data_IF_272851210471
#
_entry.id   IF_272851210471
#
_cell.length_a   1.000
_cell.length_b   1.000
_cell.length_c   1.000
_cell.angle_alpha   90.00
_cell.angle_beta   90.00
_cell.angle_gamma   90.00
#
_symmetry.space_group_name_H-M   'P 1'
#
loop_
_entity.id
_entity.type
_entity.pdbx_description
1 polymer ?
#
# COMPACT_ATOMS: atom_id res chain seq x y z
N UNK A 1 34.34 29.34 -15.44
CA UNK A 1 33.63 28.15 -15.18
C UNK A 1 33.13 27.34 -16.91
N UNK A 2 32.79 25.68 -16.83
CA UNK A 2 32.54 25.33 -18.10
C UNK A 2 31.03 25.57 -17.88
N UNK A 3 30.41 26.06 -18.86
CA UNK A 3 28.98 25.89 -18.58
C UNK A 3 27.93 24.81 -19.76
N UNK A 4 27.15 24.67 -19.86
CA UNK A 4 26.60 23.96 -20.34
C UNK A 4 24.99 23.69 -20.81
N UNK A 5 24.53 24.07 -22.01
CA UNK A 5 22.73 23.79 -22.26
C UNK A 5 22.07 22.87 -21.03
N UNK A 6 21.18 22.76 -20.40
CA UNK A 6 20.06 22.00 -20.01
C UNK A 6 18.69 22.21 -20.57
N UNK A 7 18.09 21.31 -21.26
CA UNK A 7 16.61 21.15 -21.46
C UNK A 7 15.80 21.39 -19.94
N UNK A 8 15.50 22.77 -19.76
CA UNK A 8 14.76 22.28 -17.91
C UNK A 8 13.18 22.37 -17.88
N UNK A 9 12.49 21.70 -17.18
CA UNK A 9 11.16 22.06 -17.09
C UNK A 9 11.03 23.04 -15.85
N UNK A 10 10.85 24.34 -16.15
CA UNK A 10 10.75 25.75 -15.44
C UNK A 10 9.57 25.73 -14.38
N UNK A 11 8.13 25.23 -14.74
CA UNK A 11 7.19 25.10 -14.24
C UNK A 11 6.89 23.90 -14.82
N UNK A 12 5.37 23.13 -14.05
CA UNK A 12 4.43 22.21 -14.62
C UNK A 12 4.50 22.68 -16.40
N UNK A 13 4.94 21.61 -16.97
CA UNK A 13 4.52 21.77 -18.74
C UNK A 13 4.98 22.68 -19.43
N UNK A 14 6.08 23.60 -18.76
CA UNK A 14 6.23 24.86 -19.18
C UNK A 14 8.71 24.50 -19.36
N UNK A 15 8.98 23.91 -20.70
CA UNK A 15 10.12 23.96 -20.80
C UNK A 15 11.16 25.21 -21.20
N UNK A 16 12.35 25.39 -21.03
CA UNK A 16 12.71 26.03 -21.14
C UNK A 16 14.56 25.70 -21.42
N UNK A 17 15.34 26.56 -22.31
CA UNK A 17 16.82 26.24 -22.32
C UNK A 17 17.73 26.87 -21.08
N UNK A 18 18.54 26.38 -20.75
CA UNK A 18 18.79 27.48 -19.03
C UNK A 18 20.19 26.89 -19.28
N UNK A 19 21.48 27.95 -19.45
CA UNK A 19 22.74 27.78 -18.86
C UNK A 19 23.41 27.53 -17.91
N UNK A 20 23.99 26.48 -17.32
CA UNK A 20 24.18 26.31 -15.47
C UNK A 20 25.49 26.03 -15.26
N UNK A 21 26.00 26.54 -14.46
CA UNK A 21 27.39 25.93 -14.49
C UNK A 21 27.69 24.40 -13.91
N UNK A 22 28.99 23.99 -14.68
CA UNK A 22 29.42 22.42 -14.51
C UNK A 22 29.23 22.08 -13.21
N UNK A 23 28.93 20.95 -12.31
CA UNK A 23 29.03 20.71 -11.48
C UNK A 23 27.65 21.59 -10.26
N UNK A 24 26.71 21.96 -11.03
CA UNK A 24 25.91 22.35 -10.23
C UNK A 24 24.72 21.32 -9.73
N UNK A 25 24.40 21.00 -8.59
CA UNK A 25 23.60 20.17 -7.89
C UNK A 25 22.08 20.49 -8.28
N UNK A 26 21.26 19.61 -8.69
CA UNK A 26 20.14 19.69 -8.65
C UNK A 26 18.93 20.29 -7.79
N UNK A 27 19.49 20.40 -6.63
CA UNK A 27 18.86 21.32 -5.40
C UNK A 27 19.04 22.43 -5.53
N UNK A 28 20.02 22.81 -6.16
CA UNK A 28 20.39 24.57 -6.54
C UNK A 28 19.54 24.87 -7.35
N UNK A 29 19.10 24.15 -8.73
CA UNK A 29 18.26 24.47 -9.50
C UNK A 29 17.18 24.61 -8.98
N UNK A 30 16.32 23.21 -8.39
CA UNK A 30 14.88 23.35 -7.61
C UNK A 30 14.85 24.41 -6.94
N UNK A 31 15.65 24.73 -6.17
CA UNK A 31 15.56 26.13 -4.94
C UNK A 31 15.31 27.37 -5.90
N UNK A 32 15.90 27.53 -6.69
CA UNK A 32 15.66 28.81 -8.28
C UNK A 32 14.08 28.55 -8.45
N UNK A 33 13.44 27.25 -9.06
CA UNK A 33 12.80 27.59 -9.44
C UNK A 33 11.45 27.04 -8.59
N UNK A 34 11.54 26.65 -7.61
CA UNK A 34 10.53 26.32 -6.47
C UNK A 34 9.19 27.44 -6.42
N UNK A 35 9.29 28.33 -6.61
CA UNK A 35 8.37 29.53 -7.05
C UNK A 35 7.17 28.89 -7.97
N UNK A 36 7.91 28.14 -8.42
CA UNK A 36 7.01 28.39 -9.96
C UNK A 36 6.03 26.64 -9.64
N UNK A 37 5.92 26.08 -8.94
CA UNK A 37 5.38 25.25 -8.54
C UNK A 37 4.93 25.04 -6.78
N UNK A 38 3.20 23.90 -6.85
CA UNK A 38 2.67 24.26 -6.03
C UNK A 38 3.06 23.52 -4.68
N UNK A 39 3.99 22.65 -4.63
CA UNK A 39 4.31 21.62 -3.81
C UNK A 39 6.07 21.81 -3.97
N UNK A 40 6.53 21.22 -2.66
CA UNK A 40 7.74 21.15 -2.51
C UNK A 40 8.30 20.10 -3.49
N UNK A 41 9.46 20.94 -4.43
CA UNK A 41 10.17 19.88 -5.45
C UNK A 41 10.97 18.86 -4.31
N UNK A 42 11.02 17.31 -4.35
CA UNK A 42 11.27 16.45 -3.74
C UNK A 42 12.45 15.70 -4.51
N UNK A 43 12.47 15.67 -5.77
CA UNK A 43 13.59 14.49 -6.42
C UNK A 43 13.52 15.38 -7.67
N UNK A 44 14.29 14.56 -9.02
CA UNK A 44 14.94 15.45 -10.45
C UNK A 44 14.34 13.86 -11.12
N UNK A 45 13.55 14.28 -12.20
CA UNK A 45 14.10 13.27 -13.68
C UNK A 45 15.10 13.67 -14.35
N UNK A 46 16.34 13.21 -14.67
CA UNK A 46 17.16 13.63 -15.36
C UNK A 46 17.35 12.53 -16.55
N UNK A 47 16.89 12.88 -18.23
CA UNK A 47 16.70 11.91 -19.18
C UNK A 47 16.01 10.68 -18.64
N UNK A 48 14.95 11.14 -18.29
CA UNK A 48 13.93 9.90 -17.75
C UNK A 48 14.36 9.29 -16.56
N UNK A 49 15.38 9.34 -16.01
CA UNK A 49 15.57 8.36 -15.10
C UNK A 49 15.67 8.99 -13.89
N UNK A 50 15.19 9.19 -12.43
CA UNK A 50 14.92 9.53 -11.39
C UNK A 50 16.64 9.25 -10.43
N UNK A 51 16.31 11.03 -10.49
CA UNK A 51 17.73 11.87 -9.19
C UNK A 51 17.37 11.89 -7.73
N UNK A 52 18.71 11.78 -7.02
CA UNK A 52 18.19 12.73 -5.91
C UNK A 52 18.65 13.70 -5.86
N UNK A 53 17.87 15.14 -5.13
CA UNK A 53 18.00 16.30 -5.61
C UNK A 53 19.72 16.92 -5.15
N UNK A 54 20.09 16.34 -4.03
CA UNK A 54 21.99 16.01 -3.67
C UNK A 54 23.05 15.63 -5.04
N UNK A 55 22.32 14.89 -6.25
CA UNK A 55 23.33 14.90 -6.75
C UNK A 55 23.66 15.79 -8.16
N UNK A 56 24.55 15.77 -8.61
CA UNK A 56 25.59 17.12 -9.64
C UNK A 56 25.31 16.60 -10.56
N UNK A 57 24.80 17.58 -11.65
CA UNK A 57 24.77 17.77 -13.30
C UNK A 57 26.25 17.38 -13.65
N UNK A 58 26.25 16.46 -14.44
CA UNK A 58 27.40 16.31 -15.54
C UNK A 58 27.43 16.60 -16.64
N UNK A 59 26.34 16.45 -17.41
CA UNK A 59 26.10 16.75 -18.86
C UNK A 59 24.59 17.42 -19.42
N UNK A 60 25.17 17.87 -20.32
CA UNK A 60 23.68 18.33 -20.78
C UNK A 60 22.69 17.28 -21.27
N UNK A 61 21.90 17.64 -20.94
CA UNK A 61 20.38 17.14 -20.94
C UNK A 61 19.03 17.47 -20.40
N UNK A 62 17.97 16.59 -20.87
CA UNK A 62 16.94 17.01 -19.90
C UNK A 62 16.75 17.09 -18.44
N UNK A 63 16.06 17.82 -17.35
CA UNK A 63 15.81 17.86 -16.33
C UNK A 63 14.72 18.03 -16.27
N UNK A 64 13.50 17.50 -15.41
CA UNK A 64 12.84 17.54 -14.56
C UNK A 64 12.25 17.66 -13.15
N UNK A 65 11.47 18.36 -12.35
CA UNK A 65 11.12 18.19 -10.76
C UNK A 65 10.15 17.27 -10.43
N UNK A 66 10.29 16.88 -9.65
CA UNK A 66 8.63 16.08 -8.80
C UNK A 66 8.71 16.44 -7.49
N UNK A 67 7.33 17.17 -7.27
CA UNK A 67 7.09 17.74 -5.69
C UNK A 67 6.73 16.50 -4.88
N UNK A 68 6.68 17.00 -3.57
CA UNK A 68 6.21 15.79 -2.66
C UNK A 68 4.71 15.20 -3.05
N UNK A 69 3.81 15.56 -3.95
CA UNK A 69 2.65 14.90 -3.88
C UNK A 69 2.76 14.41 -5.48
N UNK A 70 3.56 14.44 -6.28
CA UNK A 70 3.83 13.39 -7.31
C UNK A 70 4.12 12.03 -6.58
N UNK A 71 4.02 10.82 -7.46
CA UNK A 71 3.85 9.60 -6.62
C UNK A 71 5.02 9.41 -6.36
N UNK A 72 6.27 9.48 -7.22
CA UNK A 72 7.52 9.24 -6.62
C UNK A 72 8.22 10.03 -5.56
N UNK A 73 7.50 11.12 -5.58
CA UNK A 73 7.99 12.37 -4.59
C UNK A 73 7.46 12.13 -3.63
N UNK A 74 6.19 11.41 -3.68
CA UNK A 74 5.54 10.78 -2.39
C UNK A 74 6.31 9.86 -1.60
N UNK A 75 6.11 8.76 -2.26
CA UNK A 75 7.43 7.83 -1.54
C UNK A 75 8.66 8.32 -1.57
N UNK A 76 9.47 9.25 -2.05
CA UNK A 76 10.71 10.03 -1.26
C UNK A 76 10.46 10.68 -0.19
N UNK A 77 9.33 11.52 -0.19
CA UNK A 77 9.00 12.11 1.14
C UNK A 77 8.74 11.08 2.21
N UNK A 78 8.30 9.87 2.15
CA UNK A 78 7.51 9.16 3.30
C UNK A 78 8.44 8.25 4.03
N UNK A 79 9.75 7.65 3.03
CA UNK A 79 11.01 6.81 3.36
C UNK A 79 11.93 7.62 4.14
N UNK A 80 12.19 9.22 3.73
CA UNK A 80 12.82 10.27 4.32
C UNK A 80 12.26 10.01 5.66
N UNK A 81 10.86 10.43 5.95
CA UNK A 81 10.73 10.60 6.82
C UNK A 81 10.45 9.40 8.02
N UNK A 82 10.43 8.31 7.21
CA UNK A 82 10.75 7.13 8.24
C UNK A 82 12.12 7.65 8.75
N UNK A 83 13.23 7.84 7.95
CA UNK A 83 14.67 8.31 8.75
C UNK A 83 14.45 8.96 9.35
N UNK A 84 13.72 10.03 9.53
CA UNK A 84 13.66 11.23 11.01
C UNK A 84 13.15 10.68 11.95
N UNK A 85 12.30 9.91 11.39
CA UNK A 85 11.53 9.08 13.00
C UNK A 85 11.89 8.18 13.51
N UNK A 86 13.10 7.58 12.81
CA UNK A 86 14.39 6.56 13.31
C UNK A 86 15.05 7.86 14.18
N UNK A 87 16.36 8.75 13.47
CA UNK A 87 16.57 8.94 14.03
C UNK A 87 16.13 10.00 15.41
N UNK A 88 14.62 10.50 15.21
CA UNK A 88 14.12 11.04 16.78
C UNK A 88 13.96 10.00 17.73
N UNK A 89 13.64 8.48 17.64
CA UNK A 89 13.57 7.52 18.49
C UNK A 89 15.04 7.11 18.98
N UNK A 90 15.95 7.34 18.20
CA UNK A 90 17.16 6.98 18.70
C UNK A 90 17.73 8.38 19.91
N UNK A 91 17.51 9.67 19.25
CA UNK A 91 17.72 10.65 19.95
C UNK A 91 17.08 10.81 21.57
N UNK A 92 15.79 10.34 21.96
CA UNK A 92 15.03 10.56 23.28
C UNK A 92 15.26 9.55 23.61
N UNK A 93 15.84 8.10 23.35
CA UNK A 93 15.83 6.53 24.43
C UNK A 93 17.23 6.05 23.92
N UNK A 94 17.34 6.06 23.08
CA UNK A 94 19.05 5.67 22.74
C UNK A 94 18.53 4.44 22.08
N UNK A 95 19.42 2.94 22.26
CA UNK A 95 19.26 1.68 22.28
C UNK A 95 18.20 1.09 23.44
N UNK A 96 17.46 1.77 23.74
CA UNK A 96 16.48 0.98 25.00
C UNK A 96 15.18 1.06 24.60
N UNK A 97 14.99 1.97 23.41
CA UNK A 97 13.05 2.07 22.60
C UNK A 97 13.83 1.96 20.93
N UNK A 98 13.29 0.07 20.53
CA UNK A 98 13.05 0.15 19.22
C UNK A 98 11.67 0.80 18.53
N UNK A 99 11.60 1.26 17.40
CA UNK A 99 10.59 1.58 16.54
C UNK A 99 10.12 0.68 15.29
N UNK A 100 9.30 0.09 15.41
CA UNK A 100 8.67 -0.40 14.09
C UNK A 100 7.55 0.04 13.47
N UNK A 101 7.73 0.52 11.98
CA UNK A 101 6.61 0.79 10.88
C UNK A 101 6.04 -0.39 10.32
N UNK A 102 4.73 -0.90 10.73
CA UNK A 102 4.14 -2.19 10.53
C UNK A 102 3.63 -2.15 9.04
N UNK A 103 2.61 -1.18 8.58
CA UNK A 103 1.87 -1.31 7.43
C UNK A 103 1.01 0.22 7.35
N UNK A 104 0.60 0.26 6.04
CA UNK A 104 -0.07 1.47 5.49
C UNK A 104 -1.71 1.25 6.14
N UNK A 105 -1.67 2.32 6.60
CA UNK A 105 -3.30 2.45 7.38
C UNK A 105 -3.90 3.65 6.49
N UNK A 106 -4.61 3.56 5.32
CA UNK A 106 -4.92 4.80 4.38
C UNK A 106 -3.98 5.43 3.58
N UNK A 107 -3.58 6.67 3.83
CA UNK A 107 -2.47 7.54 3.67
C UNK A 107 -1.35 7.34 4.65
N UNK A 108 -1.28 7.13 5.31
CA UNK A 108 -0.25 6.79 6.63
C UNK A 108 0.02 5.84 7.08
N UNK A 109 0.95 5.61 8.11
CA UNK A 109 2.06 4.74 8.52
C UNK A 109 1.51 4.29 9.54
N UNK A 110 1.02 3.20 10.38
CA UNK A 110 1.09 2.56 11.77
C UNK A 110 2.45 1.89 12.05
N UNK A 111 2.81 2.71 13.57
CA UNK A 111 3.91 2.34 14.55
C UNK A 111 3.59 1.88 15.75
N UNK A 112 4.89 1.49 16.21
CA UNK A 112 4.80 0.59 17.53
C UNK A 112 6.27 1.07 18.37
N UNK A 113 6.27 1.85 19.27
CA UNK A 113 7.31 1.54 20.20
C UNK A 113 7.55 0.33 21.05
N UNK A 114 8.58 -0.19 21.05
CA UNK A 114 8.93 -1.36 21.66
C UNK A 114 9.63 -0.96 22.53
N UNK A 115 9.84 -1.26 23.98
CA UNK A 115 10.71 -0.75 25.31
C UNK A 115 10.16 0.37 26.00
N UNK A 116 9.35 1.12 25.55
CA UNK A 116 8.26 2.04 26.14
C UNK A 116 7.11 1.99 25.68
N UNK A 117 6.05 2.84 26.47
CA UNK A 117 4.34 2.66 26.49
C UNK A 117 4.56 3.78 25.11
N UNK A 118 3.28 3.09 24.33
CA UNK A 118 2.73 4.18 23.12
C UNK A 118 1.71 5.01 23.78
N UNK A 119 2.19 5.91 24.59
CA UNK A 119 1.31 6.87 25.29
C UNK A 119 1.52 8.30 24.62
N UNK A 120 0.57 9.05 25.18
CA UNK A 120 0.32 10.38 24.32
C UNK A 120 1.77 11.29 24.50
N UNK A 121 2.57 10.99 26.27
CA UNK A 121 3.92 11.74 26.13
C UNK A 121 4.70 10.80 25.68
N UNK A 122 5.03 10.04 24.78
CA UNK A 122 6.01 9.23 24.48
C UNK A 122 5.39 9.74 23.03
N UNK A 123 4.43 10.05 22.28
CA UNK A 123 4.04 10.78 21.04
C UNK A 123 4.19 12.03 20.89
N UNK A 124 3.94 12.68 22.15
CA UNK A 124 4.38 14.20 22.09
C UNK A 124 6.02 14.64 22.12
N UNK A 125 6.84 13.60 23.05
CA UNK A 125 7.98 14.08 22.87
C UNK A 125 8.37 13.61 21.32
N UNK A 126 8.28 11.95 20.88
CA UNK A 126 8.72 12.30 19.55
C UNK A 126 8.14 13.31 18.77
N UNK A 127 7.31 13.68 18.54
CA UNK A 127 7.01 14.72 17.79
C UNK A 127 7.45 16.02 17.43
N UNK A 128 7.75 16.60 19.00
CA UNK A 128 8.40 17.24 19.03
C UNK A 128 10.12 17.02 18.41
N UNK A 129 10.80 16.03 18.99
CA UNK A 129 12.07 16.04 18.49
C UNK A 129 12.24 16.08 17.26
N UNK A 130 11.17 15.26 16.53
CA UNK A 130 11.03 15.31 14.66
C UNK A 130 11.17 16.56 14.45
N UNK A 131 10.06 17.72 14.83
CA UNK A 131 9.94 18.97 14.63
C UNK A 131 11.71 19.49 14.79
N UNK A 132 12.10 19.40 16.07
CA UNK A 132 13.32 20.25 16.04
C UNK A 132 14.61 19.53 15.56
N UNK A 133 14.54 18.12 14.66
CA UNK A 133 14.90 17.85 13.65
C UNK A 133 15.16 18.44 12.71
N UNK A 134 13.34 18.59 12.02
CA UNK A 134 13.41 19.36 11.10
C UNK A 134 13.61 20.62 10.75
N UNK A 135 13.80 21.52 12.14
CA UNK A 135 14.14 22.89 12.27
C UNK A 135 15.43 23.37 11.75
N UNK A 136 16.34 22.26 12.31
CA UNK A 136 18.17 22.22 12.71
C UNK A 136 18.31 21.77 11.05
N UNK A 137 17.85 21.69 10.36
CA UNK A 137 17.80 21.49 8.91
C UNK A 137 18.65 20.07 8.03
N UNK A 138 19.05 19.45 9.01
CA UNK A 138 20.25 18.20 8.75
C UNK A 138 20.21 17.36 7.42
N UNK A 139 21.58 17.74 6.90
CA UNK A 139 21.59 16.61 5.60
C UNK A 139 21.80 15.62 5.78
N UNK A 140 20.96 14.64 4.76
CA UNK A 140 20.74 13.13 4.40
C UNK A 140 21.43 12.83 4.12
N UNK A 141 22.65 11.98 3.91
CA UNK A 141 23.92 11.29 3.30
C UNK A 141 23.87 10.11 2.49
N UNK A 142 24.23 10.20 1.52
CA UNK A 142 23.98 8.72 1.16
C UNK A 142 25.25 8.26 0.61
N UNK A 143 25.67 6.85 0.94
CA UNK A 143 27.10 6.13 1.18
C UNK A 143 26.59 5.10 0.41
N UNK A 144 27.37 4.63 -0.66
CA UNK A 144 27.48 3.37 -1.41
C UNK A 144 28.54 2.48 -1.21
N UNK A 145 28.30 1.30 0.09
CA UNK A 145 28.72 0.97 0.36
C UNK A 145 29.09 -1.13 -0.07
N UNK A 146 29.84 -1.52 0.27
CA UNK A 146 30.06 -3.46 -0.32
C UNK A 146 28.82 -3.92 0.62
N UNK A 147 27.91 -4.83 0.57
CA UNK A 147 26.95 -5.57 0.89
C UNK A 147 27.60 -6.18 2.01
N UNK A 148 28.81 -7.20 2.31
CA UNK A 148 29.28 -7.77 3.13
C UNK A 148 29.71 -6.22 4.03
N UNK A 149 30.28 -5.48 4.08
CA UNK A 149 30.62 -3.92 4.85
C UNK A 149 29.11 -3.95 5.70
N UNK A 150 27.91 -3.61 4.74
CA UNK A 150 26.50 -3.21 5.29
C UNK A 150 26.25 -4.31 6.37
N UNK A 151 26.20 -5.49 5.39
CA UNK A 151 26.03 -6.75 6.80
C UNK A 151 26.85 -6.79 7.79
N UNK A 152 28.05 -6.73 7.62
CA UNK A 152 28.66 -6.33 9.30
C UNK A 152 28.50 -5.61 9.79
N UNK A 153 27.98 -4.04 9.37
CA UNK A 153 27.47 -2.56 10.58
C UNK A 153 25.90 -3.03 11.09
N UNK A 154 25.09 -3.90 10.29
CA UNK A 154 23.85 -3.88 11.14
C UNK A 154 24.38 -5.13 12.10
N UNK A 155 25.65 -6.24 11.97
CA UNK A 155 25.31 -6.90 13.16
C UNK A 155 26.16 -6.34 14.21
N UNK A 156 26.66 -5.26 14.03
CA UNK A 156 27.83 -4.87 14.95
C UNK A 156 26.57 -3.80 15.70
N UNK A 157 25.33 -2.96 14.84
CA UNK A 157 24.32 -2.35 15.55
C UNK A 157 23.35 -3.26 16.41
N UNK A 158 23.18 -5.12 16.07
CA UNK A 158 22.42 -5.34 16.74
C UNK A 158 20.55 -5.33 15.72
N UNK A 159 21.28 -4.78 14.51
CA UNK A 159 20.41 -4.92 13.71
C UNK A 159 20.05 -6.10 12.79
N UNK A 160 19.52 -7.19 13.20
CA UNK A 160 19.46 -8.23 13.35
C UNK A 160 18.35 -8.92 11.79
N UNK A 161 17.47 -8.15 11.83
CA UNK A 161 16.25 -7.96 10.62
C UNK A 161 17.31 -7.26 9.17
N UNK A 162 18.33 -6.32 9.44
CA UNK A 162 18.14 -6.04 7.85
C UNK A 162 20.20 -7.04 7.79
N UNK A 163 20.89 -7.23 9.07
CA UNK A 163 21.91 -8.37 8.64
C UNK A 163 21.28 -8.97 7.77
N UNK A 164 20.23 -9.96 7.96
CA UNK A 164 19.39 -11.45 7.28
C UNK A 164 19.09 -10.62 5.89
N UNK A 165 18.50 -9.68 6.05
CA UNK A 165 18.09 -9.31 5.09
C UNK A 165 19.08 -8.93 3.48
N UNK A 166 20.25 -8.09 4.38
CA UNK A 166 21.71 -8.41 3.65
C UNK A 166 22.15 -9.47 3.21
N UNK A 167 22.45 -10.40 4.07
CA UNK A 167 23.04 -12.02 3.73
C UNK A 167 22.51 -12.35 2.29
N UNK A 168 21.16 -12.22 2.02
CA UNK A 168 21.12 -12.91 0.81
C UNK A 168 20.65 -11.91 -0.42
N UNK A 169 21.39 -10.54 -0.09
CA UNK A 169 21.46 -9.70 -1.11
C UNK A 169 22.30 -9.96 -2.47
N UNK A 170 22.32 -10.23 -3.81
CA UNK A 170 22.85 -9.93 -4.90
C UNK A 170 23.96 -9.24 -5.16
N UNK A 171 23.07 -8.31 -4.74
CA UNK A 171 23.84 -6.90 -5.44
C UNK A 171 25.27 -6.90 -4.75
N UNK A 172 26.33 -6.33 -5.29
CA UNK A 172 27.49 -6.35 -4.14
C UNK A 172 27.76 -5.00 -3.64
N UNK A 173 26.75 -4.11 -3.84
CA UNK A 173 26.67 -2.64 -3.32
C UNK A 173 25.39 -2.87 -2.72
N UNK A 174 25.28 -1.80 -1.82
CA UNK A 174 23.97 -1.18 -1.12
C UNK A 174 24.37 0.02 -0.93
N UNK A 175 23.08 0.86 -1.05
CA UNK A 175 23.00 2.56 -0.60
C UNK A 175 22.85 2.12 1.15
N UNK A 176 23.37 2.86 1.53
CA UNK A 176 23.04 3.51 3.34
C UNK A 176 23.07 4.83 3.60
N UNK A 177 21.79 5.13 4.14
CA UNK A 177 21.61 6.43 4.41
C UNK A 177 22.12 6.91 5.76
N UNK A 178 22.44 8.10 6.27
CA UNK A 178 22.95 8.88 7.34
C UNK A 178 22.28 9.95 7.16
N UNK A 179 22.03 10.13 8.91
CA UNK A 179 21.44 11.17 9.36
C UNK A 179 21.90 11.81 10.89
N UNK A 180 22.35 12.72 11.13
CA UNK A 180 23.58 12.78 12.22
C UNK A 180 23.73 11.57 13.00
N UNK A 181 24.61 10.74 12.32
CA UNK A 181 25.22 9.53 12.90
C UNK A 181 24.56 8.61 12.83
N UNK A 182 23.09 8.62 12.92
CA UNK A 182 22.50 7.17 12.21
C UNK A 182 22.03 7.07 11.04
N UNK A 183 22.35 5.40 10.93
CA UNK A 183 22.71 4.73 9.66
C UNK A 183 21.49 3.66 9.62
N UNK A 184 20.75 3.77 8.44
CA UNK A 184 20.36 2.68 7.86
C UNK A 184 19.44 2.42 6.37
N UNK A 185 19.26 1.37 6.25
CA UNK A 185 19.50 0.73 4.53
C UNK A 185 18.26 1.04 4.43
N UNK A 186 17.69 2.00 2.88
CA UNK A 186 16.75 1.60 2.42
C UNK A 186 17.16 1.80 0.48
N UNK A 187 15.81 1.14 0.39
CA UNK A 187 15.74 1.00 -0.99
C UNK A 187 15.11 2.26 -1.93
N UNK A 188 15.40 3.55 -2.52
CA UNK A 188 14.81 4.45 -3.17
C UNK A 188 15.61 5.45 -3.02
N UNK A 189 15.43 6.38 -3.16
CA UNK A 189 15.74 8.20 -3.11
C UNK A 189 15.16 8.65 -2.00
N UNK A 190 15.97 9.55 -1.26
CA UNK A 190 15.52 10.39 0.16
C UNK A 190 15.62 11.83 -0.37
N UNK A 191 15.04 12.98 0.34
CA UNK A 191 15.00 14.32 0.68
C UNK A 191 16.71 14.44 0.51
N UNK A 192 17.20 16.24 0.15
CA UNK A 192 18.50 16.24 0.52
C UNK A 192 18.58 16.72 2.22
N UNK A 193 17.63 16.87 2.91
CA UNK A 193 17.99 17.13 4.25
C UNK A 193 16.40 17.39 5.04
N UNK A 194 16.36 17.45 6.33
CA UNK A 194 15.64 17.02 7.08
C UNK A 194 14.31 18.35 6.83
N UNK A 195 15.01 19.37 6.88
CA UNK A 195 14.00 20.59 6.23
C UNK A 195 13.32 20.59 5.37
N UNK A 196 13.14 19.37 4.64
CA UNK A 196 12.27 19.05 3.64
C UNK A 196 10.71 18.84 3.96
N UNK A 197 11.05 18.38 5.90
CA UNK A 197 10.26 17.27 6.20
C UNK A 197 9.14 17.81 7.11
N UNK A 198 8.80 19.13 6.29
CA UNK A 198 8.06 20.15 7.44
C UNK A 198 6.45 19.32 7.76
N UNK A 199 5.55 18.77 6.69
CA UNK A 199 4.66 18.66 7.02
C UNK A 199 4.03 17.06 7.49
N UNK A 200 4.10 16.77 8.39
CA UNK A 200 3.15 15.79 9.56
C UNK A 200 3.13 16.10 10.55
N UNK A 201 2.35 14.76 11.08
CA UNK A 201 1.68 14.59 12.72
C UNK A 201 2.05 13.51 13.19
N UNK A 202 1.65 12.99 14.24
CA UNK A 202 1.77 11.49 15.04
C UNK A 202 0.32 12.10 15.63
N UNK A 203 -0.29 10.27 15.75
CA UNK A 203 -1.38 10.38 16.25
C UNK A 203 -1.65 9.42 17.14
N UNK A 204 -2.30 9.34 18.09
CA UNK A 204 -2.15 7.82 19.17
C UNK A 204 -3.37 6.79 18.07
N UNK A 205 -3.13 5.56 17.86
CA UNK A 205 -4.02 4.98 17.45
C UNK A 205 -3.78 3.18 17.78
N UNK A 206 -5.13 2.47 18.61
CA UNK A 206 -5.04 1.16 19.21
C UNK A 206 -3.85 1.67 20.35
N UNK A 207 -2.91 0.28 19.15
CA UNK A 207 -1.45 -0.36 20.93
C UNK A 207 -0.58 1.19 20.11
N UNK A 208 -0.61 1.37 19.23
CA UNK A 208 0.76 2.29 18.83
C UNK A 208 0.03 3.49 18.58
N UNK A 209 0.57 4.40 17.39
CA UNK A 209 0.38 5.66 16.82
C UNK A 209 0.93 5.30 15.27
N UNK A 210 -0.09 6.32 14.28
CA UNK A 210 0.15 6.75 12.88
C UNK A 210 1.15 7.76 12.77
N UNK A 211 2.10 7.69 11.80
CA UNK A 211 2.36 8.77 11.18
C UNK A 211 2.14 9.32 9.78
N UNK A 212 1.17 10.00 10.30
CA UNK A 212 0.69 11.10 9.07
C UNK A 212 1.68 12.07 7.75
N UNK A 213 0.92 11.35 6.90
CA UNK A 213 1.69 12.34 5.83
C UNK A 213 0.75 13.88 5.30
N UNK A 214 1.54 14.43 4.30
CA UNK A 214 1.10 15.37 3.19
C UNK A 214 -0.39 15.15 2.40
N UNK A 215 -1.39 16.15 3.00
CA UNK A 215 -2.81 15.32 1.66
C UNK A 215 -2.02 15.48 0.42
N UNK A 216 -3.00 15.65 -0.24
CA UNK A 216 -3.12 15.85 -1.86
C UNK A 216 -2.16 17.60 -2.44
N UNK A 217 -2.95 18.39 -1.82
CA UNK A 217 -2.05 19.36 -1.78
C UNK A 217 -0.73 19.84 -1.44
N UNK A 218 -0.08 19.13 -0.32
CA UNK A 218 1.13 19.13 0.15
C UNK A 218 0.87 20.40 1.02
N UNK A 219 0.14 21.10 1.37
CA UNK A 219 0.12 21.89 2.36
C UNK A 219 -0.18 21.63 4.25
N UNK A 220 -0.65 20.57 4.07
CA UNK A 220 -1.32 19.86 5.75
C UNK A 220 -1.35 18.64 5.72
N UNK A 221 -1.68 18.07 6.69
CA UNK A 221 -1.50 16.61 7.03
C UNK A 221 -2.55 16.31 6.40
N UNK A 222 -2.80 15.21 5.96
CA UNK A 222 -3.79 14.40 5.84
C UNK A 222 -4.77 13.53 6.81
N UNK A 223 -5.37 13.66 7.30
CA UNK A 223 -6.58 12.81 8.23
C UNK A 223 -6.56 11.36 7.87
N UNK A 224 -6.62 11.38 8.93
CA UNK A 224 -6.36 9.48 9.21
C UNK A 224 -7.80 9.09 8.66
N UNK A 225 -8.13 8.48 7.95
CA UNK A 225 -8.74 7.82 6.79
C UNK A 225 -8.64 6.42 6.92
N UNK A 226 -8.94 5.49 7.92
CA UNK A 226 -8.98 4.01 8.27
C UNK A 226 -10.12 3.37 9.05
N UNK A 227 -10.29 2.23 8.90
CA UNK A 227 -11.42 1.63 9.75
C UNK A 227 -10.67 0.26 10.45
N UNK A 228 -11.06 0.07 11.49
CA UNK A 228 -10.45 -0.56 12.83
C UNK A 228 -10.70 -1.89 12.35
N UNK A 229 -11.51 -2.59 11.05
CA UNK A 229 -11.81 -3.88 10.50
C UNK A 229 -10.54 -3.79 9.78
N UNK A 230 -10.17 -3.05 9.42
CA UNK A 230 -8.59 -3.39 8.49
C UNK A 230 -7.44 -3.36 9.32
N UNK A 231 -7.30 -2.42 10.49
CA UNK A 231 -6.01 -2.77 11.42
C UNK A 231 -6.25 -4.08 12.10
N UNK A 232 -7.35 -4.46 12.60
CA UNK A 232 -7.45 -6.17 13.62
C UNK A 232 -6.46 -6.46 12.56
N UNK A 233 -6.99 -6.69 10.80
CA UNK A 233 -7.10 -7.32 10.24
C UNK A 233 -5.64 -8.08 9.60
N UNK A 234 -4.85 -6.59 9.44
CA UNK A 234 -3.71 -6.63 9.54
C UNK A 234 -2.76 -6.97 10.86
N UNK A 235 -3.23 -6.40 11.92
CA UNK A 235 -2.58 -7.19 12.76
C UNK A 235 -2.44 -8.79 13.31
N UNK A 236 -3.55 -9.17 12.98
CA UNK A 236 -3.99 -10.67 13.15
C UNK A 236 -3.21 -11.21 12.28
N UNK A 237 -3.10 -11.15 10.91
CA UNK A 237 -1.78 -11.34 9.76
C UNK A 237 -0.72 -11.34 10.36
N UNK A 238 -0.28 -10.09 10.85
CA UNK A 238 1.28 -9.93 12.01
C UNK A 238 1.52 -11.06 12.88
N UNK A 239 0.58 -11.18 13.70
CA UNK A 239 0.39 -12.27 14.60
C UNK A 239 1.01 -13.58 14.17
N UNK A 240 -0.02 -13.93 13.30
CA UNK A 240 0.14 -15.15 12.31
C UNK A 240 2.30 -15.21 11.96
N UNK A 241 2.43 -14.25 11.26
CA UNK A 241 3.39 -13.81 10.67
C UNK A 241 4.90 -14.37 11.71
N UNK A 242 4.37 -13.90 13.17
CA UNK A 242 5.53 -14.09 14.42
C UNK A 242 5.30 -15.59 15.04
N UNK A 243 3.81 -16.34 14.95
CA UNK A 243 4.03 -17.61 14.97
C UNK A 243 4.75 -18.47 14.20
N UNK A 244 4.51 -18.09 12.80
CA UNK A 244 5.65 -18.74 12.13
C UNK A 244 6.86 -18.56 11.90
N UNK A 245 7.56 -17.87 12.68
CA UNK A 245 9.07 -16.89 12.56
C UNK A 245 9.83 -16.52 11.50
N UNK A 246 8.37 -15.85 10.56
CA UNK A 246 8.82 -15.67 9.24
C UNK A 246 8.57 -13.85 9.27
N UNK A 247 8.32 -13.38 10.39
CA UNK A 247 8.09 -11.68 10.72
C UNK A 247 8.85 -10.67 9.70
N UNK A 248 9.84 -11.00 9.03
CA UNK A 248 11.17 -10.30 8.55
C UNK A 248 10.93 -10.98 7.30
N UNK A 249 11.71 -10.69 5.97
CA UNK A 249 11.78 -10.73 4.70
C UNK A 249 13.15 -11.70 5.06
N UNK A 250 14.28 -11.20 5.95
CA UNK A 250 15.31 -11.79 6.25
C UNK A 250 15.01 -13.12 6.71
N UNK A 251 13.76 -13.53 7.64
CA UNK A 251 13.40 -14.62 8.66
C UNK A 251 13.27 -15.64 7.56
N UNK A 252 12.14 -14.58 6.60
CA UNK A 252 11.52 -15.86 5.56
C UNK A 252 12.59 -16.17 4.52
N UNK A 253 13.75 -15.57 4.48
CA UNK A 253 14.87 -15.85 3.62
C UNK A 253 15.19 -17.10 4.18
N UNK A 254 15.85 -17.04 5.24
CA UNK A 254 16.21 -17.94 6.39
C UNK A 254 15.37 -19.14 6.18
N UNK A 255 14.40 -19.35 6.91
CA UNK A 255 12.85 -20.41 6.49
C UNK A 255 13.48 -21.37 5.71
N UNK A 256 13.30 -19.96 4.26
CA UNK A 256 13.59 -20.84 2.67
C UNK A 256 14.38 -21.74 2.42
N UNK A 257 15.86 -20.99 2.56
CA UNK A 257 17.46 -21.72 2.91
C UNK A 257 17.65 -22.97 3.66
N UNK A 258 16.74 -22.94 4.71
CA UNK A 258 16.61 -24.22 5.47
C UNK A 258 15.76 -25.36 4.95
N UNK A 259 15.26 -25.04 4.03
CA UNK A 259 14.40 -26.14 3.49
C UNK A 259 12.86 -26.28 4.16
N UNK A 260 12.67 -25.42 4.83
CA UNK A 260 11.01 -24.60 5.45
C UNK A 260 10.51 -24.42 4.82
N UNK A 261 10.56 -23.94 3.42
CA UNK A 261 9.49 -23.62 2.53
C UNK A 261 8.47 -23.85 2.73
N UNK A 262 8.19 -25.51 1.96
CA UNK A 262 7.02 -25.91 1.75
C UNK A 262 6.01 -25.96 2.89
N UNK A 263 6.54 -26.54 4.21
CA UNK A 263 6.01 -26.14 5.22
C UNK A 263 5.50 -25.07 5.89
N UNK A 264 5.88 -23.99 5.31
CA UNK A 264 5.06 -22.73 5.93
C UNK A 264 4.40 -22.59 4.85
N UNK A 265 3.85 -23.02 3.40
CA UNK A 265 2.83 -23.41 2.73
C UNK A 265 1.98 -23.69 3.05
N UNK A 266 1.94 -25.22 3.28
CA UNK A 266 1.11 -25.63 4.06
C UNK A 266 0.46 -25.78 5.16
N UNK A 267 1.13 -25.12 6.47
CA UNK A 267 0.62 -24.39 7.53
C UNK A 267 0.11 -23.16 6.78
N UNK A 268 0.41 -22.20 6.07
CA UNK A 268 -0.66 -21.17 5.94
C UNK A 268 -1.66 -21.65 4.95
N UNK A 269 -1.58 -22.44 4.26
CA UNK A 269 -2.94 -23.24 3.64
C UNK A 269 -3.78 -23.74 4.44
N UNK A 270 -3.07 -24.49 5.44
CA UNK A 270 -4.59 -24.91 6.80
C UNK A 270 -4.70 -23.97 8.05
N UNK A 271 -4.38 -22.87 7.96
CA UNK A 271 -4.80 -21.37 8.84
C UNK A 271 -6.12 -20.86 8.07
N UNK A 272 -5.75 -21.04 6.60
CA UNK A 272 -6.49 -20.26 5.77
C UNK A 272 -8.03 -21.33 5.49
N UNK A 273 -7.57 -22.40 5.90
CA UNK A 273 -9.02 -23.53 5.44
C UNK A 273 -9.57 -23.54 7.09
N UNK A 274 -8.78 -23.57 7.98
CA UNK A 274 -9.58 -23.45 9.49
C UNK A 274 -10.14 -21.94 8.97
N UNK A 275 -10.10 -20.74 9.08
CA UNK A 275 -11.15 -19.52 9.04
C UNK A 275 -11.86 -19.59 8.28
N UNK A 276 -11.57 -19.91 7.08
CA UNK A 276 -12.90 -20.29 6.01
C UNK A 276 -14.22 -21.48 6.55
N UNK A 277 -13.45 -22.08 7.11
CA UNK A 277 -14.65 -23.71 8.49
C UNK A 277 -15.34 -22.77 9.22
N UNK A 278 -14.63 -21.98 9.86
CA UNK A 278 -14.88 -21.09 11.05
C UNK A 278 -15.89 -19.95 10.61
N UNK A 279 -15.38 -18.98 9.39
CA UNK A 279 -16.66 -18.21 8.83
C UNK A 279 -17.78 -18.97 8.49
N UNK A 280 -17.94 -20.02 7.60
CA UNK A 280 -18.85 -21.04 7.24
C UNK A 280 -19.47 -22.06 8.35
N UNK A 281 -19.31 -21.90 9.41
CA UNK A 281 -20.03 -22.48 10.69
C UNK A 281 -21.19 -21.35 11.35
N UNK A 282 -20.42 -19.62 11.29
CA UNK A 282 -20.78 -18.81 11.68
C UNK A 282 -22.07 -18.59 10.78
N UNK A 283 -21.53 -18.33 9.35
CA UNK A 283 -22.89 -18.09 8.44
C UNK A 283 -23.97 -19.37 8.70
N UNK A 284 -23.63 -20.39 8.76
CA UNK A 284 -24.66 -21.56 8.85
C UNK A 284 -25.72 -21.66 9.93
N UNK A 285 -24.96 -20.93 11.27
CA UNK A 285 -25.58 -21.23 12.76
C UNK A 285 -26.92 -20.20 12.45
N UNK A 286 -26.59 -18.93 11.49
CA UNK A 286 -27.55 -17.76 11.28
C UNK A 286 -28.91 -18.03 10.56
N UNK A 287 -29.93 -17.93 11.11
CA UNK A 287 -30.74 -18.04 10.51
C UNK A 287 -31.20 -17.33 9.50
N UNK A 288 -32.03 -17.62 8.70
CA UNK A 288 -32.65 -16.13 7.70
C UNK A 288 -31.66 -16.26 7.16
N UNK A 289 -30.25 -16.46 7.11
CA UNK A 289 -29.52 -15.84 5.70
C UNK A 289 -29.62 -16.34 4.55
N UNK A 290 -29.51 -15.07 3.63
CA UNK A 290 -30.23 -16.17 2.17
C UNK A 290 -28.88 -15.01 1.05
N UNK A 291 -28.02 -14.48 1.70
CA UNK A 291 -26.98 -13.70 1.23
C UNK A 291 -25.73 -13.61 1.86
N UNK A 292 -24.68 -14.17 0.92
CA UNK A 292 -23.16 -13.47 1.33
C UNK A 292 -22.35 -13.05 0.32
N UNK A 293 -22.02 -11.51 0.50
CA UNK A 293 -21.54 -10.68 -0.20
C UNK A 293 -20.16 -10.49 -0.30
N UNK A 294 -19.43 -10.72 -1.31
CA UNK A 294 -17.91 -10.87 -0.92
C UNK A 294 -17.24 -9.50 -1.89
N UNK A 295 -16.37 -9.00 -1.47
CA UNK A 295 -15.77 -7.85 -1.84
C UNK A 295 -14.14 -7.69 -1.77
N UNK A 296 -13.94 -7.26 -3.07
CA UNK A 296 -12.17 -7.12 -3.18
C UNK A 296 -11.63 -6.76 -4.13
N UNK A 297 -10.79 -6.34 -4.31
CA UNK A 297 -9.91 -5.81 -5.80
C UNK A 297 -9.47 -6.58 -7.05
N UNK A 298 -9.69 -6.41 -8.01
CA UNK A 298 -9.00 -7.13 -9.17
C UNK A 298 -8.13 -8.16 -8.57
N UNK A 299 -8.20 -9.29 -8.83
CA UNK A 299 -6.91 -10.34 -8.99
C UNK A 299 -6.57 -10.51 -7.38
N UNK A 300 -7.34 -10.02 -6.43
CA UNK A 300 -7.09 -10.47 -4.76
C UNK A 300 -7.64 -12.07 -4.38
N UNK A 301 -7.85 -12.74 -5.50
CA UNK A 301 -8.72 -13.74 -5.07
C UNK A 301 -9.86 -14.78 -4.55
N UNK A 302 -11.22 -13.38 -4.76
CA UNK A 302 -11.99 -13.21 -4.81
C UNK A 302 -12.68 -14.52 -4.99
N UNK A 303 -13.07 -15.21 -6.30
CA UNK A 303 -13.66 -16.00 -6.81
C UNK A 303 -13.33 -17.57 -5.78
N UNK A 304 -11.77 -17.66 -5.87
CA UNK A 304 -10.62 -18.66 -4.95
C UNK A 304 -11.90 -18.93 -3.51
N UNK A 305 -12.03 -17.41 -3.02
CA UNK A 305 -12.23 -17.73 -1.60
C UNK A 305 -14.09 -18.20 -1.71
N UNK A 306 -14.35 -17.38 -2.78
CA UNK A 306 -16.09 -17.70 -3.03
C UNK A 306 -16.57 -19.38 -3.25
N UNK A 307 -15.27 -20.09 -3.95
CA UNK A 307 -15.42 -21.70 -4.37
C UNK A 307 -15.10 -22.37 -2.99
N UNK A 308 -13.83 -21.89 -2.17
CA UNK A 308 -13.45 -22.66 -0.73
C UNK A 308 -14.74 -22.43 0.36
N UNK A 309 -15.46 -21.31 0.34
CA UNK A 309 -16.43 -20.57 1.12
C UNK A 309 -17.49 -21.79 0.75
N UNK A 310 -17.93 -22.24 0.07
CA UNK A 310 -19.12 -22.36 -0.99
C UNK A 310 -18.71 -23.73 -0.37
N UNK A 311 -17.42 -24.97 -0.47
CA UNK A 311 -17.60 -25.78 -0.01
C UNK A 311 -17.70 -26.57 1.42
N UNK A 312 -17.25 -24.90 2.24
CA UNK A 312 -17.24 -25.00 3.58
C UNK A 312 -18.89 -25.08 4.15
N UNK A 313 -19.74 -24.26 3.28
CA UNK A 313 -20.68 -24.42 3.87
C UNK A 313 -21.73 -25.39 3.08
N UNK A 314 -21.26 -26.00 2.51
CA UNK A 314 -21.68 -27.30 2.10
C UNK A 314 -21.48 -28.18 2.75
N UNK A 315 -20.25 -28.60 3.73
CA UNK A 315 -20.16 -29.56 4.52
C UNK A 315 -20.41 -29.04 5.43
N UNK A 316 -21.39 -27.82 6.12
CA UNK A 316 -22.44 -27.36 6.87
C UNK A 316 -23.67 -27.76 6.63
N UNK A 317 -24.48 -28.36 5.86
CA UNK A 317 -25.88 -28.98 4.92
C UNK A 317 -26.54 -27.18 4.82
N UNK A 318 -25.70 -26.37 3.95
CA UNK A 318 -26.08 -25.57 3.18
C UNK A 318 -26.03 -25.70 2.04
N UNK A 319 -26.61 -25.14 1.08
CA UNK A 319 -26.37 -25.42 -0.27
C UNK A 319 -26.03 -24.07 -1.38
N UNK A 320 -24.82 -23.62 -1.13
CA UNK A 320 -24.09 -22.33 -1.41
C UNK A 320 -24.34 -22.37 -3.56
N UNK A 321 -25.00 -21.38 -4.13
CA UNK A 321 -25.09 -21.04 -5.16
C UNK A 321 -23.78 -19.66 -5.38
N UNK A 322 -22.48 -20.41 -6.07
CA UNK A 322 -22.12 -18.88 -6.61
C UNK A 322 -22.30 -18.20 -7.57
N UNK A 323 -22.47 -16.62 -7.49
CA UNK A 323 -22.40 -15.54 -8.40
C UNK A 323 -21.48 -14.80 -8.45
N UNK A 324 -21.09 -14.63 -9.87
CA UNK A 324 -20.25 -12.85 -10.18
C UNK A 324 -20.80 -12.49 -10.55
N UNK A 325 -20.31 -10.96 -10.03
CA UNK A 325 -20.85 -9.96 -10.25
C UNK A 325 -20.57 -9.46 -11.62
N UNK A 326 -19.29 -9.81 -12.32
CA UNK A 326 -18.81 -9.25 -13.10
C UNK A 326 -20.08 -10.41 -14.64
N UNK A 327 -20.85 -11.17 -13.68
CA UNK A 327 -21.87 -12.00 -15.15
C UNK A 327 -22.78 -10.71 -15.28
N UNK A 328 -23.41 -9.69 -14.46
CA UNK A 328 -23.92 -8.90 -14.75
C UNK A 328 -23.38 -7.11 -15.24
N UNK A 329 -22.42 -7.29 -15.73
CA UNK A 329 -22.01 -6.04 -16.97
C UNK A 329 -22.86 -6.03 -17.54
N UNK A 330 -22.75 -4.48 -18.14
CA UNK A 330 -23.61 -4.37 -19.23
C UNK A 330 -22.90 -4.06 -21.09
N UNK A 331 -23.47 -3.94 -21.70
CA UNK A 331 -23.15 -4.37 -22.76
C UNK A 331 -21.59 -3.43 -23.28
N UNK A 332 -20.57 -4.09 -23.81
CA UNK A 332 -18.97 -3.33 -23.57
C UNK A 332 -19.72 -1.92 -24.54
N UNK A 333 -20.62 -1.17 -24.91
CA UNK A 333 -20.66 -0.37 -25.74
C UNK A 333 -21.53 0.80 -24.92
N UNK A 334 -22.03 0.25 -23.90
CA UNK A 334 -22.61 1.30 -22.65
C UNK A 334 -21.92 1.67 -21.50
N UNK A 335 -20.40 0.91 -21.64
CA UNK A 335 -20.10 0.84 -20.62
C UNK A 335 -19.31 1.99 -19.88
N UNK A 336 -19.14 2.99 -18.79
CA UNK A 336 -18.94 4.33 -18.83
C UNK A 336 -17.14 4.43 -19.54
N UNK A 337 -17.19 5.76 -19.56
CA UNK A 337 -15.37 6.28 -19.83
C UNK A 337 -14.61 6.84 -18.58
N UNK A 338 -13.50 6.65 -18.46
CA UNK A 338 -12.70 7.69 -16.96
C UNK A 338 -12.28 8.96 -17.79
N UNK A 339 -11.62 9.74 -17.15
CA UNK A 339 -11.23 10.90 -17.42
C UNK A 339 -10.50 10.89 -18.53
N UNK A 340 -10.12 10.01 -19.10
CA UNK A 340 -8.84 9.50 -20.06
C UNK A 340 -9.44 9.31 -21.50
N UNK A 341 -10.46 8.98 -21.22
CA UNK A 341 -11.73 8.26 -22.33
C UNK A 341 -11.46 6.76 -23.02
N UNK A 342 -10.73 5.97 -21.39
CA UNK A 342 -10.86 4.29 -21.53
C UNK A 342 -12.32 4.04 -20.87
N UNK A 343 -12.22 2.74 -21.54
CA UNK A 343 -13.68 1.97 -20.69
C UNK A 343 -13.29 1.85 -19.51
N UNK A 344 -14.44 2.51 -18.29
CA UNK A 344 -13.93 2.06 -16.76
C UNK A 344 -14.82 1.27 -16.57
N UNK A 345 -14.41 -0.20 -16.50
CA UNK A 345 -15.27 -1.39 -15.99
C UNK A 345 -14.86 -1.31 -14.42
N UNK A 346 -14.26 -0.51 -13.57
CA UNK A 346 -14.17 -0.96 -12.15
C UNK A 346 -15.20 0.13 -11.41
N UNK A 347 -16.03 1.15 -11.93
CA UNK A 347 -16.52 2.10 -11.70
C UNK A 347 -18.12 1.10 -11.51
N UNK A 348 -19.29 1.34 -10.37
CA UNK A 348 -20.57 0.86 -10.47
C UNK A 348 -21.28 0.71 -11.58
N UNK A 349 -21.41 1.62 -12.10
CA UNK A 349 -22.05 1.77 -13.34
C UNK A 349 -21.78 1.08 -14.77
N UNK A 350 -20.99 0.43 -14.54
CA UNK A 350 -20.65 -0.54 -15.64
C UNK A 350 -21.50 -1.83 -15.64
N UNK A 351 -22.45 -1.81 -13.79
CA UNK A 351 -22.55 -2.83 -14.02
C UNK A 351 -24.65 -2.41 -14.06
N UNK A 352 -25.31 -3.51 -14.69
CA UNK A 352 -26.89 -3.00 -14.51
C UNK A 352 -27.53 -4.08 -12.82
N UNK A 353 -27.00 -2.86 -12.20
CA UNK A 353 -27.38 -2.39 -11.40
C UNK A 353 -29.34 -3.02 -10.54
N UNK A 354 -29.52 -2.10 -11.88
CA UNK A 354 -30.88 -2.75 -11.93
C UNK A 354 -31.78 -4.25 -12.32
N UNK A 355 -30.94 -4.94 -13.28
CA UNK A 355 -31.15 -6.51 -13.04
C UNK A 355 -30.74 -7.40 -12.21
N UNK A 356 -29.58 -6.78 -11.87
CA UNK A 356 -29.22 -7.76 -10.08
C UNK A 356 -30.15 -7.68 -9.66
N UNK A 357 -30.25 -6.42 -9.23
CA UNK A 357 -31.59 -6.41 -7.92
C UNK A 357 -32.38 -7.15 -8.52
N UNK A 358 -33.26 -7.05 -9.43
CA UNK A 358 -34.49 -7.78 -10.11
C UNK A 358 -34.10 -9.36 -9.93
N UNK A 359 -33.24 -9.95 -10.56
CA UNK A 359 -32.76 -11.14 -10.29
C UNK A 359 -32.72 -12.00 -8.84
N UNK A 360 -32.31 -10.87 -8.04
CA UNK A 360 -32.15 -11.42 -6.32
C UNK A 360 -33.44 -10.96 -5.74
N UNK A 361 -34.51 -10.09 -6.17
CA UNK A 361 -35.15 -10.19 -5.97
C UNK A 361 -36.70 -11.19 -6.48
N UNK A 362 -36.77 -11.58 -7.34
CA UNK A 362 -37.25 -12.53 -7.75
C UNK A 362 -36.82 -14.06 -7.42
N UNK A 363 -35.42 -14.08 -7.03
CA UNK A 363 -34.96 -15.37 -6.66
C UNK A 363 -35.36 -15.34 -4.98
N UNK A 364 -35.76 -14.60 -4.11
CA UNK A 364 -36.05 -14.35 -2.76
C UNK A 364 -37.67 -14.99 -2.60
N UNK A 365 -38.01 -14.14 -3.35
CA UNK A 365 -39.65 -14.74 -3.43
C UNK A 365 -39.76 -16.01 -3.77
N UNK A 366 -38.64 -16.98 -4.27
CA UNK A 366 -38.50 -18.23 -5.09
C UNK A 366 -38.57 -18.64 -6.61
N UNK A 367 -38.73 -17.91 -6.66
CA UNK A 367 -38.84 -17.76 -8.35
C UNK A 367 -37.56 -17.98 -9.41
N UNK A 368 -38.21 -18.97 -10.10
CA UNK A 368 -37.00 -19.30 -11.25
C UNK A 368 -36.17 -18.44 -12.14
N UNK A 369 -35.36 -18.00 -12.18
CA UNK A 369 -34.58 -16.85 -12.60
C UNK A 369 -33.68 -17.62 -13.96
N UNK A 370 -33.74 -17.11 -15.09
CA UNK A 370 -32.34 -16.95 -16.04
C UNK A 370 -31.55 -16.60 -16.00
N UNK A 371 -30.11 -17.19 -15.45
CA UNK A 371 -28.85 -16.47 -14.95
C UNK A 371 -28.13 -15.41 -15.97
N UNK A 372 -27.78 -14.39 -16.18
CA UNK A 372 -26.88 -13.99 -17.20
C UNK A 372 -25.65 -14.60 -17.10
N UNK A 373 -24.75 -14.67 -18.15
CA UNK A 373 -23.12 -14.55 -18.33
C UNK A 373 -22.83 -13.30 -18.75
N UNK A 374 -20.98 -13.17 -18.89
CA UNK A 374 -20.83 -11.92 -19.58
C UNK A 374 -19.42 -12.49 -20.01
N UNK A 375 -20.36 -12.62 -21.37
CA UNK A 375 -19.12 -12.98 -22.17
C UNK A 375 -17.83 -11.81 -22.90
N UNK A 376 -16.80 -12.05 -21.72
CA UNK A 376 -15.78 -10.82 -22.04
C UNK A 376 -15.25 -11.07 -23.45
N UNK A 377 -15.37 -11.37 -24.53
CA UNK A 377 -14.54 -12.00 -25.79
C UNK A 377 -15.57 -10.73 -26.62
N UNK A 378 -16.86 -11.28 -26.68
CA UNK A 378 -17.63 -10.38 -27.39
C UNK A 378 -18.39 -9.38 -26.87
N UNK A 379 -17.91 -8.75 -25.47
CA UNK A 379 -18.10 -7.77 -24.74
C UNK A 379 -19.76 -7.91 -24.48
N UNK A 380 -20.57 -9.26 -24.36
CA UNK A 380 -21.87 -9.04 -24.75
C UNK A 380 -22.48 -9.84 -23.04
N UNK A 381 -23.42 -9.54 -22.72
CA UNK A 381 -24.50 -10.41 -21.78
C UNK A 381 -25.31 -11.46 -22.24
N UNK A 382 -25.09 -12.76 -22.10
CA UNK A 382 -25.69 -13.59 -23.07
C UNK A 382 -26.71 -14.48 -21.66
N UNK A 383 -27.77 -15.14 -22.13
CA UNK A 383 -28.53 -15.96 -21.46
C UNK A 383 -28.30 -17.55 -21.96
N UNK A 384 -27.50 -18.42 -21.07
CA UNK A 384 -27.54 -19.64 -21.58
C UNK A 384 -28.13 -20.70 -21.27
N UNK A 385 -29.60 -20.68 -20.90
CA UNK A 385 -30.47 -21.14 -19.77
C UNK A 385 -29.99 -21.91 -18.49
N UNK A 386 -28.86 -21.03 -17.55
CA UNK A 386 -28.77 -21.39 -16.48
C UNK A 386 -29.75 -20.87 -15.37
N UNK A 387 -30.23 -21.71 -15.29
CA UNK A 387 -31.68 -21.06 -14.24
C UNK A 387 -31.79 -21.45 -12.87
N UNK A 388 -31.16 -20.65 -12.06
CA UNK A 388 -31.72 -20.99 -10.90
C UNK A 388 -32.94 -20.99 -10.03
N UNK A 389 -33.17 -21.62 -8.93
CA UNK A 389 -34.26 -21.18 -7.93
C UNK A 389 -34.25 -21.60 -6.05
N UNK A 390 -34.29 -20.86 -5.55
CA UNK A 390 -33.59 -21.18 -4.34
C UNK A 390 -34.84 -21.95 -3.55
N UNK A 391 -34.20 -22.61 -3.03
CA UNK A 391 -35.22 -23.38 -1.75
C UNK A 391 -34.34 -22.83 -0.29
N UNK A 392 -35.26 -23.54 0.56
CA UNK A 392 -34.73 -23.08 2.25
C UNK A 392 -33.66 -23.07 2.35
N UNK A 393 -32.40 -23.95 2.26
CA UNK A 393 -31.53 -23.95 3.11
C UNK A 393 -30.76 -23.27 1.70
N UNK A 394 -30.68 -22.97 0.84
CA UNK A 394 -29.87 -22.47 -0.44
C UNK A 394 -29.40 -21.01 0.03
N UNK A 395 -28.15 -20.68 -0.26
CA UNK A 395 -27.33 -19.16 -0.36
C UNK A 395 -26.98 -18.77 -1.49
N UNK A 396 -26.74 -17.65 -1.79
CA UNK A 396 -26.43 -17.00 -2.32
C UNK A 396 -25.44 -16.35 -2.18
N UNK A 397 -24.12 -17.00 -2.46
CA UNK A 397 -22.26 -16.47 -2.57
C UNK A 397 -21.67 -15.64 -3.80
N UNK A 398 -22.61 -14.62 -3.26
CA UNK A 398 -21.87 -12.97 -4.47
C UNK A 398 -20.47 -12.49 -4.21
N UNK A 399 -20.03 -12.65 -5.66
CA UNK A 399 -18.34 -12.37 -5.51
C UNK A 399 -18.33 -10.82 -6.52
N UNK A 400 -17.43 -9.98 -6.32
CA UNK A 400 -17.22 -8.75 -7.36
C UNK A 400 -16.42 -7.42 -6.62
N UNK A 401 -15.97 -6.81 -7.31
CA UNK A 401 -15.55 -5.48 -6.68
C UNK A 401 -16.53 -4.41 -6.15
N UNK A 402 -17.90 -4.54 -6.24
CA UNK A 402 -18.64 -3.93 -5.31
C UNK A 402 -19.58 -4.96 -4.77
N UNK A 403 -19.29 -6.10 -4.22
CA UNK A 403 -19.86 -6.98 -2.84
C UNK A 403 -20.16 -6.30 -1.72
N UNK A 404 -19.76 -5.31 -1.40
CA UNK A 404 -19.85 -4.46 -0.53
C UNK A 404 -20.33 -2.82 -0.30
N UNK A 405 -20.81 -2.43 -1.78
CA UNK A 405 -21.53 -1.26 -2.49
C UNK A 405 -23.05 -0.89 -1.57
N UNK A 406 -23.26 -0.15 -1.13
CA UNK A 406 -24.52 -0.10 -0.94
C UNK A 406 -25.58 0.58 -1.73
N UNK A 407 -24.70 1.08 -2.54
CA UNK A 407 -25.65 1.33 -4.18
C UNK A 407 -26.02 0.14 -5.10
N UNK A 408 -25.10 -1.20 -4.57
CA UNK A 408 -25.44 -2.02 -5.66
C UNK A 408 -26.81 -2.52 -5.18
N UNK A 409 -26.97 -3.06 -3.59
CA UNK A 409 -28.31 -4.28 -3.33
C UNK A 409 -29.28 -3.17 -2.53
N UNK A 410 -29.64 -2.05 -3.17
CA UNK A 410 -30.01 -0.93 -2.20
C UNK A 410 -31.80 -1.38 -2.52
N UNK A 411 -32.22 -2.76 -3.00
CA UNK A 411 -33.35 -3.54 -2.94
C UNK A 411 -33.60 -4.63 -2.08
N UNK A 412 -32.47 -5.29 -1.39
CA UNK A 412 -31.86 -6.53 -0.96
C UNK A 412 -32.20 -6.19 0.90
N UNK A 413 -32.53 -6.93 1.59
CA UNK A 413 -33.06 -6.85 2.71
C UNK A 413 -31.29 -7.13 3.88
#
# INVERSE_FOLDING_TARGET
>A
MQEFEITLETAPEKTELVLIPEQTKLEQIAKQYQKNYSDRIVLACVDGKLRELSKVVKAPGKISFLTMTDRDGKRTYRRSMTLLLQKAVENLWKDQVKIRVYYSLGESYYCELHGTANDAAAVQALRAEMQRLVEADLPIKKCSVKTEDAEQLFHDKGMKDKERLLHYRRSSRVNIYELDGHQDYYYGYMVPSTGYLGVFDLELYEDGFVLLFPNKKGDEVEPLHTSNKLYHTLKESRSWSRMLDVGTIGALNDAIASGRGEQIILLQEALMEERIGSLAAQIAAKKGIKFVMIAGPSSSGKTTFSNRLSIQLLAKGRKPHPISLDDYYDDRERCPRDADGNLDFECLEALDVRQFNEDMTRLLAGEKVDMPSFNFKTGKREYRGRTLQLKENDILVIEGIHGLNDKLSYTLP
#
